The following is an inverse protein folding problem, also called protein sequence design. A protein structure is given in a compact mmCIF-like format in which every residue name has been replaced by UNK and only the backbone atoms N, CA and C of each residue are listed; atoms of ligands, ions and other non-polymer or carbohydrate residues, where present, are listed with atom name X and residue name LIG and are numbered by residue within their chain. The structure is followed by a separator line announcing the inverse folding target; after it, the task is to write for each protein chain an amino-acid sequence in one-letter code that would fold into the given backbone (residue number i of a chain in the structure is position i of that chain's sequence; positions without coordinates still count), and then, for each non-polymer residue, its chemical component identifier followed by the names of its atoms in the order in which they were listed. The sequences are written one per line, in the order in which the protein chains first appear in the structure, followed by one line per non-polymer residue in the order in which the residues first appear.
data_IF_680424157415
#
_entry.id   IF_680424157415
#
_cell.length_a   1.000
_cell.length_b   1.000
_cell.length_c   1.000
_cell.angle_alpha   90.00
_cell.angle_beta   90.00
_cell.angle_gamma   90.00
#
_symmetry.space_group_name_H-M   'P 1'
#
loop_
_entity.id
_entity.type
_entity.pdbx_description
1 polymer ?
#
# COMPACT_ATOMS: atom_id res chain seq x y z
N UNK A 1 -26.30 20.16 -3.58
CA UNK A 1 -26.03 21.14 -4.40
C UNK A 1 -26.23 22.36 -4.60
N UNK A 2 -27.27 22.98 -3.37
CA UNK A 2 -27.92 24.14 -3.56
C UNK A 2 -26.49 25.08 -3.56
N UNK A 3 -26.21 24.80 -2.50
CA UNK A 3 -24.69 25.08 -1.93
C UNK A 3 -23.11 25.23 -2.96
N UNK A 4 -22.99 24.19 -3.65
CA UNK A 4 -22.23 24.15 -4.31
C UNK A 4 -22.36 24.44 -5.66
N UNK A 5 -21.50 24.99 -6.45
CA UNK A 5 -21.54 24.94 -7.80
C UNK A 5 -20.55 24.48 -8.40
N UNK A 6 -20.79 23.64 -9.49
CA UNK A 6 -19.99 22.40 -10.36
C UNK A 6 -19.41 23.52 -11.49
N UNK A 7 -17.80 23.48 -11.32
CA UNK A 7 -16.86 24.05 -11.57
C UNK A 7 -16.40 23.24 -13.28
N UNK A 8 -15.74 21.99 -12.82
CA UNK A 8 -15.49 21.14 -13.99
C UNK A 8 -15.54 19.66 -12.62
N UNK A 9 -14.78 18.52 -13.55
CA UNK A 9 -14.70 17.41 -13.34
C UNK A 9 -12.99 17.18 -13.18
N UNK A 10 -12.99 17.16 -12.17
CA UNK A 10 -11.31 16.48 -11.57
C UNK A 10 -10.46 15.50 -12.36
N UNK A 11 -11.43 14.13 -11.88
CA UNK A 11 -11.24 12.76 -12.17
C UNK A 11 -12.44 12.04 -12.28
N UNK A 12 -12.30 10.78 -12.80
CA UNK A 12 -13.32 9.83 -12.93
C UNK A 12 -12.68 8.18 -12.45
N UNK A 13 -13.36 7.70 -11.46
CA UNK A 13 -12.73 6.91 -11.16
C UNK A 13 -13.90 5.44 -10.84
N UNK A 14 -13.38 4.03 -10.51
CA UNK A 14 -14.18 2.82 -10.27
C UNK A 14 -15.28 3.92 -9.35
N UNK A 15 -14.89 4.08 -8.32
CA UNK A 15 -16.05 4.14 -6.98
C UNK A 15 -16.85 5.59 -7.69
N UNK A 16 -16.22 6.33 -8.55
CA UNK A 16 -16.83 7.99 -8.48
C UNK A 16 -16.67 8.55 -9.29
N UNK A 17 -17.42 9.98 -9.21
CA UNK A 17 -16.60 11.27 -10.25
C UNK A 17 -16.50 12.45 -8.93
N UNK A 18 -14.86 12.61 -9.15
CA UNK A 18 -14.33 13.49 -8.28
C UNK A 18 -14.94 15.35 -9.13
N UNK A 19 -15.52 15.93 -8.67
CA UNK A 19 -15.98 17.67 -9.32
C UNK A 19 -15.23 18.24 -8.55
N UNK A 20 -14.53 19.25 -9.34
CA UNK A 20 -14.44 20.89 -9.01
C UNK A 20 -15.44 21.80 -8.57
N UNK A 21 -15.63 21.72 -6.79
CA UNK A 21 -16.90 22.76 -7.00
C UNK A 21 -16.52 23.88 -6.12
N UNK A 22 -17.69 25.01 -6.37
CA UNK A 22 -17.34 26.88 -5.55
C UNK A 22 -18.45 26.34 -4.46
N UNK A 23 -18.03 26.27 -3.10
CA UNK A 23 -19.05 27.23 -2.48
C UNK A 23 -19.38 28.46 -2.68
N UNK A 24 -20.80 28.54 -3.08
CA UNK A 24 -21.74 29.51 -3.06
C UNK A 24 -21.85 30.65 -2.25
N UNK A 25 -21.34 30.38 -0.47
CA UNK A 25 -21.54 30.86 0.64
C UNK A 25 -20.01 31.55 0.77
N UNK A 26 -19.11 30.89 0.38
CA UNK A 26 -17.89 31.27 0.94
C UNK A 26 -17.09 31.85 -0.19
N UNK A 27 -17.10 31.14 -1.61
CA UNK A 27 -16.75 31.20 -2.68
C UNK A 27 -15.46 30.45 -2.68
N UNK A 28 -14.78 29.85 -1.63
CA UNK A 28 -14.19 28.47 -1.81
C UNK A 28 -14.05 27.36 -2.70
N UNK A 29 -13.23 27.19 -3.44
CA UNK A 29 -13.14 25.97 -4.63
C UNK A 29 -12.74 24.47 -3.10
N UNK A 30 -13.49 23.43 -3.85
CA UNK A 30 -13.50 22.52 -3.15
C UNK A 30 -13.59 21.22 -4.30
N UNK A 31 -12.77 20.26 -3.70
CA UNK A 31 -13.10 18.66 -4.46
C UNK A 31 -14.43 18.22 -3.75
N UNK A 32 -15.36 17.48 -4.70
CA UNK A 32 -16.36 16.63 -4.25
C UNK A 32 -16.26 15.16 -4.97
N UNK A 33 -16.32 13.90 -4.31
CA UNK A 33 -16.11 12.63 -4.13
C UNK A 33 -17.90 12.27 -4.45
N UNK A 34 -18.17 12.29 -5.53
CA UNK A 34 -19.54 11.96 -5.87
C UNK A 34 -19.50 9.97 -6.25
N UNK A 35 -19.96 9.38 -5.57
CA UNK A 35 -20.29 8.11 -5.24
C UNK A 35 -21.35 7.64 -6.82
N UNK A 36 -20.87 6.46 -7.17
CA UNK A 36 -21.52 6.34 -8.33
C UNK A 36 -22.67 4.98 -7.76
N UNK A 37 -22.72 4.22 -6.75
CA UNK A 37 -23.64 3.26 -6.13
C UNK A 37 -24.79 4.09 -5.12
N UNK A 38 -25.73 3.55 -5.04
CA UNK A 38 -26.67 3.83 -3.77
C UNK A 38 -26.45 2.43 -3.01
N UNK A 39 -26.00 3.14 -1.52
CA UNK A 39 -25.78 1.68 -0.47
C UNK A 39 -27.06 0.90 -0.49
N UNK A 40 -27.45 0.80 -1.34
CA UNK A 40 -28.77 0.19 -0.83
C UNK A 40 -28.48 -1.21 -0.27
N UNK A 41 -27.20 -1.42 -0.76
CA UNK A 41 -26.36 -2.49 -0.21
C UNK A 41 -25.48 -2.12 1.19
N UNK A 42 -26.33 -3.57 2.18
CA UNK A 42 -25.50 -2.87 3.96
C UNK A 42 -24.14 -2.98 3.65
N UNK A 43 -23.83 -3.63 3.00
CA UNK A 43 -21.82 -4.09 2.72
C UNK A 43 -21.32 -2.81 2.36
N UNK A 44 -22.13 -2.42 1.40
CA UNK A 44 -21.35 -0.69 0.45
C UNK A 44 -21.43 0.20 2.03
N UNK A 45 -22.61 0.32 2.27
CA UNK A 45 -22.69 1.29 3.22
C UNK A 45 -22.20 0.79 4.54
N UNK A 46 -21.66 -0.13 5.06
CA UNK A 46 -20.66 -0.10 5.90
C UNK A 46 -19.48 0.29 5.52
N UNK A 47 -18.68 0.23 4.69
CA UNK A 47 -17.67 0.11 4.32
C UNK A 47 -18.06 1.69 3.93
N UNK A 48 -17.99 2.45 3.62
CA UNK A 48 -18.64 3.70 2.93
C UNK A 48 -18.29 4.94 4.66
N UNK A 49 -19.05 4.25 5.77
CA UNK A 49 -19.37 4.59 7.53
C UNK A 49 -17.92 4.71 7.47
N UNK A 50 -17.11 3.68 7.28
CA UNK A 50 -16.33 3.48 7.97
C UNK A 50 -15.03 4.10 7.43
N UNK A 51 -15.02 4.57 5.85
CA UNK A 51 -13.97 5.46 5.16
C UNK A 51 -14.53 7.06 5.82
N UNK A 52 -15.57 7.19 6.17
CA UNK A 52 -16.23 8.59 6.90
C UNK A 52 -15.51 8.95 7.75
N UNK A 53 -15.54 7.31 8.80
CA UNK A 53 -14.97 7.70 10.53
C UNK A 53 -13.37 8.26 10.39
N UNK A 54 -12.58 7.04 9.29
CA UNK A 54 -11.50 7.14 8.90
C UNK A 54 -11.03 8.47 8.99
N UNK A 55 -11.96 9.07 7.49
CA UNK A 55 -11.41 10.82 7.31
C UNK A 55 -11.36 11.79 8.42
N UNK A 56 -12.49 11.64 8.94
CA UNK A 56 -12.74 12.51 10.07
C UNK A 56 -11.96 12.38 11.49
N UNK A 57 -11.45 10.95 11.44
CA UNK A 57 -10.20 10.77 12.73
C UNK A 57 -8.72 11.84 12.18
N UNK A 58 -8.69 11.66 10.61
CA UNK A 58 -7.55 11.56 10.39
C UNK A 58 -6.73 12.92 10.18
N UNK A 59 -6.95 14.05 10.90
CA UNK A 59 -6.04 15.15 10.82
C UNK A 59 -4.78 15.86 11.28
N UNK A 60 -4.16 15.66 9.75
CA UNK A 60 -2.83 16.13 9.85
C UNK A 60 -2.29 17.45 8.62
N UNK A 61 -1.36 17.50 8.88
CA UNK A 61 -1.19 18.96 7.64
C UNK A 61 -1.05 18.08 6.23
N UNK A 62 -0.47 16.71 6.04
CA UNK A 62 -0.20 16.17 5.11
C UNK A 62 -1.18 14.96 4.61
N UNK A 63 -2.33 15.17 5.20
CA UNK A 63 -3.85 14.31 4.99
C UNK A 63 -4.74 15.28 4.60
N UNK A 64 -5.32 14.72 3.05
CA UNK A 64 -6.18 15.86 2.56
C UNK A 64 -7.49 16.40 3.50
N UNK A 65 -8.13 17.18 3.73
CA UNK A 65 -9.13 17.80 4.70
C UNK A 65 -10.60 17.13 4.35
N UNK A 66 -11.30 16.40 4.71
CA UNK A 66 -12.48 16.10 4.78
C UNK A 66 -13.35 17.42 5.56
N UNK A 67 -13.77 18.13 5.01
CA UNK A 67 -14.90 19.58 5.33
C UNK A 67 -15.90 18.61 5.31
N UNK A 68 -16.45 18.12 5.00
CA UNK A 68 -18.07 17.84 5.17
C UNK A 68 -18.67 16.61 4.41
N UNK A 69 -19.47 15.62 4.65
CA UNK A 69 -20.00 14.45 4.67
C UNK A 69 -21.43 14.16 4.37
N UNK A 70 -22.22 14.27 3.02
CA UNK A 70 -24.02 14.86 2.93
C UNK A 70 -24.49 13.56 2.06
N UNK A 71 -25.41 13.03 2.23
CA UNK A 71 -26.25 12.69 1.05
C UNK A 71 -27.69 13.25 0.57
N UNK A 72 -27.78 12.93 -0.60
CA UNK A 72 -28.59 13.26 -1.57
C UNK A 72 -28.80 12.19 -2.58
N UNK A 73 -30.28 11.99 -2.40
CA UNK A 73 -31.03 11.22 -3.44
C UNK A 73 -30.28 9.41 -3.43
N UNK A 74 -30.08 9.02 -2.21
CA UNK A 74 -29.14 7.89 -2.03
C UNK A 74 -28.00 7.82 -2.36
N UNK A 75 -27.16 9.12 -3.11
CA UNK A 75 -25.56 9.19 -2.78
C UNK A 75 -25.00 9.59 -2.16
N UNK A 76 -23.73 9.28 -1.92
CA UNK A 76 -22.86 9.84 -0.74
C UNK A 76 -22.05 10.66 -1.50
N UNK A 77 -21.51 12.09 -0.88
CA UNK A 77 -20.81 13.28 -1.20
C UNK A 77 -19.94 13.05 -0.29
N UNK A 78 -18.46 13.75 -0.41
CA UNK A 78 -17.39 14.05 0.53
C UNK A 78 -16.92 15.10 0.03
N UNK A 79 -16.94 16.50 0.61
CA UNK A 79 -15.88 17.27 0.17
C UNK A 79 -14.99 17.58 0.98
N UNK A 80 -14.34 17.85 0.11
CA UNK A 80 -12.26 17.88 0.50
C UNK A 80 -11.99 19.11 0.30
N UNK A 81 -10.84 19.42 0.91
CA UNK A 81 -10.28 20.59 0.42
C UNK A 81 -9.78 20.65 -1.06
N UNK A 82 -9.57 21.19 -1.92
CA UNK A 82 -9.14 21.45 -3.71
C UNK A 82 -7.84 21.56 -3.12
N UNK A 83 -6.90 20.91 -3.61
CA UNK A 83 -5.15 20.58 -4.41
C UNK A 83 -5.11 20.80 -5.87
N UNK A 84 -4.45 21.70 -6.51
CA UNK A 84 -4.60 22.05 -8.05
C UNK A 84 -4.02 20.62 -9.14
N UNK A 85 -3.40 19.84 -7.95
CA UNK A 85 -2.27 19.50 -8.94
C UNK A 85 -1.82 17.68 -8.03
N UNK A 86 -1.86 17.11 -8.96
CA UNK A 86 -1.17 15.14 -8.05
C UNK A 86 0.49 14.88 -8.71
N UNK A 87 0.72 14.60 -7.93
CA UNK A 87 2.40 14.28 -8.59
C UNK A 87 2.60 13.58 -9.77
N UNK A 88 1.91 12.45 -10.23
CA UNK A 88 1.64 12.31 -11.76
C UNK A 88 1.94 13.75 -12.41
N UNK A 89 1.10 14.70 -12.62
CA UNK A 89 1.31 15.75 -13.26
C UNK A 89 2.49 15.73 -12.99
N UNK A 90 3.25 16.39 -11.95
CA UNK A 90 4.64 17.04 -11.99
C UNK A 90 5.25 16.19 -12.67
N UNK A 91 5.12 15.08 -12.36
CA UNK A 91 6.70 13.87 -12.90
C UNK A 91 6.42 13.98 -14.58
N UNK A 92 5.23 14.06 -15.18
CA UNK A 92 5.43 14.49 -16.67
C UNK A 92 5.79 15.35 -17.13
N UNK A 93 5.43 16.75 -16.17
CA UNK A 93 6.43 17.59 -16.32
C UNK A 93 8.19 17.66 -16.31
N UNK A 94 8.67 16.51 -15.55
CA UNK A 94 10.07 16.39 -15.23
C UNK A 94 10.21 14.65 -15.16
N UNK A 95 10.72 14.76 -16.89
CA UNK A 95 11.03 13.18 -16.87
C UNK A 95 12.02 13.08 -16.63
N UNK A 96 13.34 13.66 -15.93
CA UNK A 96 14.69 13.35 -15.18
C UNK A 96 14.58 13.64 -14.05
N UNK A 97 13.84 13.78 -13.54
CA UNK A 97 13.42 13.77 -11.83
C UNK A 97 13.21 15.01 -11.08
N UNK A 98 13.47 15.18 -10.02
CA UNK A 98 12.69 16.39 -9.21
C UNK A 98 14.74 16.79 -8.36
N UNK A 99 14.24 17.97 -8.32
CA UNK A 99 15.67 18.33 -7.44
C UNK A 99 15.70 17.63 -5.81
N UNK A 100 16.91 17.22 -5.74
CA UNK A 100 17.17 16.24 -4.62
C UNK A 100 16.79 17.17 -3.23
N UNK A 101 16.62 18.11 -2.94
CA UNK A 101 15.84 18.84 -1.69
C UNK A 101 14.57 18.65 -1.77
N UNK A 102 13.80 18.50 -2.63
CA UNK A 102 12.67 18.61 -3.43
C UNK A 102 12.04 17.33 -2.88
N UNK A 103 12.64 16.08 -3.21
CA UNK A 103 12.61 15.29 -3.16
C UNK A 103 12.14 15.15 -1.68
N UNK A 104 13.66 15.03 -1.08
CA UNK A 104 13.37 15.40 0.87
C UNK A 104 12.38 15.68 0.98
N UNK A 105 12.06 16.97 1.03
CA UNK A 105 10.93 17.48 1.32
C UNK A 105 9.41 16.85 1.10
N UNK A 106 9.26 16.08 -0.13
CA UNK A 106 8.14 15.25 -0.03
C UNK A 106 8.36 14.19 0.16
N UNK A 107 8.87 13.22 0.20
CA UNK A 107 8.49 12.21 1.18
C UNK A 107 9.00 12.29 2.69
N UNK A 108 9.71 13.22 3.20
CA UNK A 108 9.75 14.09 4.88
C UNK A 108 8.17 13.74 4.99
N UNK A 109 7.05 14.54 3.84
CA UNK A 109 5.71 15.02 4.21
C UNK A 109 4.86 13.59 4.42
N UNK A 110 4.92 12.45 3.16
CA UNK A 110 4.76 11.30 2.96
C UNK A 110 4.77 10.70 4.06
N UNK A 111 5.80 10.33 4.63
CA UNK A 111 6.37 9.64 5.90
C UNK A 111 5.53 9.77 6.62
N UNK A 112 5.38 11.61 7.10
CA UNK A 112 4.69 11.64 8.38
C UNK A 112 3.32 12.02 7.83
N UNK A 113 2.69 11.80 6.78
CA UNK A 113 1.36 11.14 6.96
C UNK A 113 0.86 9.73 7.00
N UNK A 114 1.60 8.73 6.09
CA UNK A 114 1.96 7.75 6.44
C UNK A 114 1.96 7.21 8.07
N UNK A 115 3.10 7.91 8.78
CA UNK A 115 3.52 7.49 10.13
C UNK A 115 1.55 7.73 10.63
N UNK A 116 1.29 8.85 10.88
CA UNK A 116 0.29 9.28 11.36
C UNK A 116 -1.21 7.99 11.58
N UNK A 117 -1.09 7.92 9.96
CA UNK A 117 -2.31 6.59 9.58
C UNK A 117 -1.64 5.67 10.43
N UNK A 118 -0.54 5.11 10.22
CA UNK A 118 -0.33 3.79 11.07
C UNK A 118 -0.36 3.92 12.57
N UNK A 119 -0.19 5.06 13.22
CA UNK A 119 -0.55 5.69 14.71
C UNK A 119 -1.94 4.89 14.90
N UNK A 120 -3.04 5.59 14.06
CA UNK A 120 -4.21 5.46 14.22
C UNK A 120 -5.12 4.04 13.53
N UNK A 121 -3.69 2.90 13.48
CA UNK A 121 -4.24 1.80 12.53
C UNK A 121 -5.01 1.61 11.61
N UNK A 122 -4.27 2.51 10.75
CA UNK A 122 -4.79 2.69 9.30
C UNK A 122 -3.76 1.89 8.02
N UNK A 123 -3.98 1.44 7.50
CA UNK A 123 -2.71 1.01 6.38
C UNK A 123 -3.59 1.81 5.32
N UNK A 124 -2.79 2.56 3.98
CA UNK A 124 -3.38 3.35 3.23
C UNK A 124 -3.57 2.32 2.15
N UNK A 125 -2.75 1.62 1.44
CA UNK A 125 -2.41 0.23 0.41
C UNK A 125 -2.72 1.23 -1.36
N UNK A 126 -2.76 2.03 -1.51
CA UNK A 126 -2.96 2.40 -2.69
C UNK A 126 -1.74 4.14 -2.61
N UNK A 127 -1.09 3.83 -2.41
CA UNK A 127 0.11 5.04 -2.44
C UNK A 127 1.00 4.98 -3.53
N UNK A 128 0.57 6.29 -4.41
CA UNK A 128 0.53 6.26 -5.82
C UNK A 128 1.19 7.82 -5.85
N UNK A 129 1.76 8.11 -7.15
CA UNK A 129 1.69 9.79 -7.59
C UNK A 129 -0.13 10.39 -7.61
N UNK A 130 -0.87 9.74 -8.27
CA UNK A 130 -2.30 10.58 -8.06
C UNK A 130 -2.28 10.63 -7.19
N UNK A 131 -2.80 10.02 -6.17
CA UNK A 131 -3.13 9.69 -4.93
C UNK A 131 -2.34 11.14 -3.94
N UNK A 132 -1.20 11.67 -4.56
CA UNK A 132 -0.80 12.50 -3.62
C UNK A 132 -0.51 13.71 -4.46
N UNK A 133 -1.88 14.89 -3.46
CA UNK A 133 -1.34 16.06 -3.97
C UNK A 133 -0.75 17.03 -3.40
N UNK A 134 -0.58 18.08 -4.86
CA UNK A 134 0.61 18.66 -4.70
C UNK A 134 0.24 20.47 -4.54
N UNK A 135 0.08 21.28 -3.83
CA UNK A 135 -0.17 22.43 -3.85
C UNK A 135 1.16 23.63 -5.18
N UNK A 136 0.53 24.05 -5.62
CA UNK A 136 1.05 24.62 -7.31
C UNK A 136 2.41 25.78 -6.78
N UNK A 137 1.70 26.48 -5.16
CA UNK A 137 2.93 27.35 -4.43
C UNK A 137 4.08 26.83 -4.10
N UNK A 138 4.34 25.47 -3.82
CA UNK A 138 5.17 24.38 -3.93
C UNK A 138 6.06 24.56 -4.72
N UNK A 139 5.54 24.55 -5.66
CA UNK A 139 6.78 24.53 -7.06
C UNK A 139 7.48 25.83 -7.26
N UNK A 140 6.53 27.15 -7.34
CA UNK A 140 6.92 28.52 -7.47
C UNK A 140 8.06 29.10 -6.49
N UNK A 141 7.68 28.87 -4.86
CA UNK A 141 8.50 29.75 -4.07
C UNK A 141 10.02 29.30 -4.13
N UNK A 142 10.50 28.12 -4.40
CA UNK A 142 11.68 27.21 -4.44
C UNK A 142 11.65 27.67 -2.62
N UNK A 143 13.41 26.86 -2.04
CA UNK A 143 13.86 26.89 -0.81
C UNK A 143 13.53 28.13 -0.13
N UNK A 144 13.42 28.92 -0.52
CA UNK A 144 13.58 30.84 0.12
C UNK A 144 12.63 31.79 -0.24
N UNK A 145 11.18 31.18 -0.45
CA UNK A 145 9.98 31.82 -0.11
C UNK A 145 9.88 32.49 1.51
N UNK A 146 10.64 33.24 1.11
CA UNK A 146 10.39 34.29 3.06
C UNK A 146 9.02 35.21 2.75
N UNK A 147 8.35 34.35 2.37
CA UNK A 147 6.46 35.37 2.18
C UNK A 147 5.13 34.57 2.41
N UNK A 148 5.22 33.83 4.10
CA UNK A 148 4.55 34.33 4.88
C UNK A 148 3.22 33.15 4.32
N UNK A 149 3.20 32.09 3.57
CA UNK A 149 2.55 31.16 3.58
C UNK A 149 2.95 30.07 2.93
N UNK A 150 2.84 28.57 3.77
CA UNK A 150 3.71 27.62 4.33
C UNK A 150 4.52 27.13 3.04
N UNK A 151 5.68 26.06 3.08
CA UNK A 151 6.22 25.73 2.35
C UNK A 151 5.49 24.63 1.59
N UNK A 152 6.13 24.37 0.21
CA UNK A 152 5.90 22.98 -0.30
C UNK A 152 5.21 21.80 -0.30
N UNK A 153 3.92 22.33 0.02
CA UNK A 153 3.07 20.85 0.83
C UNK A 153 2.11 19.84 0.31
N UNK A 154 2.92 18.78 0.12
CA UNK A 154 1.95 17.40 -0.39
C UNK A 154 1.05 17.02 1.06
N UNK A 155 0.52 16.64 0.24
CA UNK A 155 -1.33 16.04 0.89
C UNK A 155 -1.31 14.51 0.26
N UNK A 156 -1.40 13.81 1.04
CA UNK A 156 -2.09 12.29 0.91
C UNK A 156 -3.51 12.16 0.86
N UNK A 157 -4.03 12.09 -0.19
CA UNK A 157 -5.64 11.40 -0.62
C UNK A 157 -6.07 10.06 -0.97
N UNK A 158 -6.88 9.86 -1.05
CA UNK A 158 -7.88 8.79 -1.39
C UNK A 158 -7.86 7.35 -0.68
N UNK A 159 -8.65 7.63 0.61
CA UNK A 159 -8.39 6.41 1.14
C UNK A 159 -9.57 5.20 1.07
N UNK A 160 -10.04 5.40 -0.01
CA UNK A 160 -11.16 4.37 -0.30
C UNK A 160 -10.62 3.16 -0.38
N UNK A 161 -9.02 2.65 -0.75
CA UNK A 161 -8.42 1.59 -0.22
C UNK A 161 -7.99 1.16 1.15
N UNK A 162 -8.12 2.42 2.22
CA UNK A 162 -7.79 2.25 3.65
C UNK A 162 -8.38 1.39 4.50
N UNK A 163 -7.47 0.67 4.94
CA UNK A 163 -8.49 -0.87 6.31
C UNK A 163 -8.01 -0.25 7.33
N UNK A 164 -8.84 -0.07 8.65
CA UNK A 164 -8.09 -0.52 9.75
C UNK A 164 -7.49 -2.32 10.00
N UNK A 165 -6.57 -1.92 10.85
CA UNK A 165 -5.68 -3.30 11.52
C UNK A 165 -7.12 -4.03 12.10
N UNK A 166 -7.03 -5.36 11.94
CA UNK A 166 -8.14 -6.16 13.12
C UNK A 166 -7.55 -6.21 14.49
N UNK A 167 -8.65 -5.79 15.26
CA UNK A 167 -8.06 -5.54 16.56
C UNK A 167 -8.02 -7.13 16.91
N UNK A 168 -8.94 -8.09 16.79
CA UNK A 168 -8.58 -9.43 17.13
C UNK A 168 -8.53 -10.42 15.91
N UNK A 169 -8.09 -11.37 15.67
CA UNK A 169 -7.99 -12.69 14.76
C UNK A 169 -9.12 -13.08 14.02
N UNK A 170 -10.20 -12.52 13.49
CA UNK A 170 -11.45 -12.93 12.78
C UNK A 170 -10.70 -12.76 11.42
N UNK A 171 -11.08 -14.19 10.91
CA UNK A 171 -10.33 -14.57 9.49
C UNK A 171 -11.50 -14.17 8.01
N UNK A 172 -12.17 -13.48 8.68
CA UNK A 172 -13.33 -12.53 7.75
C UNK A 172 -13.10 -11.63 7.20
N UNK A 173 -11.94 -11.52 6.05
CA UNK A 173 -12.26 -10.72 4.65
C UNK A 173 -11.20 -11.15 3.49
N UNK A 174 -11.73 -12.16 2.76
CA UNK A 174 -11.48 -12.71 1.44
C UNK A 174 -10.89 -11.12 0.81
N UNK A 175 -9.65 -11.43 0.20
CA UNK A 175 -9.26 -9.88 -0.25
C UNK A 175 -9.57 -9.83 -1.29
N UNK A 176 -10.42 -8.75 -2.19
CA UNK A 176 -10.95 -8.95 -3.45
C UNK A 176 -9.58 -8.78 -4.50
N UNK A 177 -9.22 -9.09 -5.36
CA UNK A 177 -8.27 -9.05 -6.58
C UNK A 177 -7.91 -7.16 -6.70
N UNK A 178 -7.30 -6.52 -6.65
CA UNK A 178 -7.13 -5.15 -6.74
C UNK A 178 -6.93 -4.58 -8.13
N UNK A 179 -7.63 -3.35 -8.47
CA UNK A 179 -7.60 -2.98 -10.45
C UNK A 179 -6.82 -1.72 -10.26
N UNK A 180 -5.81 -1.37 -9.38
CA UNK A 180 -5.21 -0.20 -9.63
C UNK A 180 -3.56 -0.78 -10.19
N UNK A 181 -2.39 0.25 -10.17
CA UNK A 181 -1.54 0.12 -10.74
C UNK A 181 -0.66 -0.41 -10.16
N UNK A 182 0.70 -1.75 -10.74
CA UNK A 182 1.00 -2.59 -9.55
C UNK A 182 2.43 -1.75 -9.33
N UNK A 183 2.83 -0.83 -10.20
CA UNK A 183 4.08 -0.74 -9.87
C UNK A 183 4.26 -0.20 -8.23
N UNK A 184 3.72 0.28 -7.14
CA UNK A 184 3.63 0.65 -6.27
C UNK A 184 3.14 -0.75 -4.98
N UNK A 185 2.93 -2.02 -5.87
CA UNK A 185 2.81 -2.66 -4.40
C UNK A 185 3.81 -3.89 -3.78
N UNK A 186 4.07 -4.17 -3.41
CA UNK A 186 5.23 -4.77 -2.46
C UNK A 186 5.06 -6.19 -3.06
N UNK A 187 6.10 -6.81 -2.89
CA UNK A 187 6.36 -8.43 -3.22
C UNK A 187 5.33 -9.45 -2.91
N UNK A 188 4.91 -9.13 -1.45
CA UNK A 188 3.56 -9.85 -0.77
C UNK A 188 2.62 -9.41 -1.49
N UNK A 189 2.06 -8.26 -1.92
CA UNK A 189 0.81 -8.11 -2.33
C UNK A 189 0.86 -9.10 -3.85
N UNK A 190 2.07 -8.78 -4.26
CA UNK A 190 2.07 -9.36 -5.90
C UNK A 190 2.04 -10.66 -5.86
N UNK A 191 2.65 -11.60 -4.83
CA UNK A 191 2.25 -13.13 -4.50
C UNK A 191 0.70 -13.30 -4.12
N UNK A 192 -0.18 -12.19 -3.37
CA UNK A 192 -1.33 -12.88 -2.87
C UNK A 192 -1.58 -13.16 -1.24
N UNK A 193 -0.89 -12.11 -1.01
CA UNK A 193 -0.13 -12.65 0.82
C UNK A 193 -1.62 -12.19 1.16
N UNK A 194 -2.67 -12.88 2.38
CA UNK A 194 -3.76 -12.23 2.92
C UNK A 194 -3.44 -11.54 4.46
N UNK A 195 -2.24 -11.40 4.59
CA UNK A 195 -1.52 -11.40 6.56
C UNK A 195 -0.48 -10.27 6.26
N UNK A 196 -0.87 -8.95 5.17
CA UNK A 196 -0.06 -8.02 5.48
C UNK A 196 -0.07 -7.23 6.20
N UNK A 197 0.62 -5.81 6.86
CA UNK A 197 0.64 -5.06 7.67
C UNK A 197 1.45 -3.39 6.74
N UNK A 198 1.54 -2.82 7.77
CA UNK A 198 1.82 -1.42 7.75
C UNK A 198 3.51 -1.32 6.58
N UNK A 199 3.71 -2.47 6.47
CA UNK A 199 5.01 -2.58 5.60
C UNK A 199 4.74 -2.05 4.33
N UNK A 200 3.45 -2.40 3.57
CA UNK A 200 3.15 -2.36 2.34
C UNK A 200 3.40 -0.69 2.06
N UNK A 201 3.08 0.17 3.13
CA UNK A 201 2.77 1.19 2.70
C UNK A 201 4.06 1.96 2.73
N UNK A 202 5.37 1.63 3.30
CA UNK A 202 6.68 1.97 3.55
C UNK A 202 7.29 1.71 2.08
N UNK A 203 6.56 0.27 1.86
CA UNK A 203 7.22 -0.10 0.25
C UNK A 203 7.03 0.56 -0.43
N UNK A 204 5.78 1.09 -0.59
CA UNK A 204 5.57 2.27 -1.91
C UNK A 204 5.71 3.28 -1.79
N UNK A 205 5.90 3.96 -0.47
CA UNK A 205 6.72 5.03 -0.06
C UNK A 205 8.29 4.92 -0.93
N UNK A 206 9.28 4.06 -0.84
CA UNK A 206 10.35 3.64 -1.66
C UNK A 206 10.36 3.74 -3.17
N UNK A 207 8.74 3.44 -3.92
CA UNK A 207 8.82 3.20 -4.93
C UNK A 207 8.78 4.92 -5.51
N UNK A 208 7.73 5.61 -4.69
CA UNK A 208 7.81 7.03 -4.62
C UNK A 208 9.34 7.88 -4.98
N UNK A 209 9.69 7.61 -4.16
CA UNK A 209 10.97 8.01 -4.12
C UNK A 209 12.09 8.15 -5.15
N UNK A 210 11.72 6.42 -5.63
CA UNK A 210 13.21 6.34 -7.01
C UNK A 210 11.89 6.67 -8.23
N UNK A 211 10.53 7.12 -7.94
CA UNK A 211 9.92 8.22 -9.29
C UNK A 211 10.52 9.29 -9.07
N UNK A 212 10.33 9.50 -7.78
CA UNK A 212 10.97 11.38 -7.69
C UNK A 212 12.44 11.45 -7.99
N UNK A 213 13.21 10.72 -7.71
CA UNK A 213 14.59 10.50 -8.37
C UNK A 213 14.84 10.59 -10.15
N UNK A 214 14.21 9.46 -10.42
CA UNK A 214 14.32 9.24 -12.05
C UNK A 214 13.74 9.52 -12.62
N UNK A 215 12.36 10.63 -12.70
CA UNK A 215 11.19 10.84 -13.02
C UNK A 215 10.28 10.08 -14.03
N UNK A 216 10.77 8.45 -14.02
CA UNK A 216 9.96 7.47 -14.15
C UNK A 216 10.06 6.52 -13.06
N UNK A 217 8.50 5.57 -13.43
CA UNK A 217 8.46 4.52 -11.93
C UNK A 217 9.23 3.92 -12.12
N UNK A 218 9.74 3.26 -10.44
CA UNK A 218 10.92 2.43 -10.26
C UNK A 218 11.18 1.11 -10.84
N UNK A 219 9.59 1.02 -10.70
CA UNK A 219 9.13 -0.92 -11.23
C UNK A 219 8.03 -1.07 -12.17
N UNK A 220 8.22 -0.72 -13.44
CA UNK A 220 7.04 -0.51 -14.07
C UNK A 220 6.54 -1.84 -14.71
N UNK A 221 6.40 -2.79 -14.11
CA UNK A 221 6.25 -3.99 -14.79
C UNK A 221 4.45 -4.00 -15.54
N UNK A 222 4.65 -4.65 -16.61
CA UNK A 222 3.61 -5.26 -17.35
C UNK A 222 2.67 -6.34 -16.77
N UNK A 223 2.73 -6.76 -16.17
CA UNK A 223 2.03 -8.00 -15.28
C UNK A 223 2.17 -8.50 -14.06
N UNK A 224 1.87 -8.76 -12.97
CA UNK A 224 2.69 -9.50 -11.92
C UNK A 224 3.92 -9.91 -12.06
N UNK A 225 4.04 -10.80 -12.66
CA UNK A 225 5.09 -11.97 -12.95
C UNK A 225 6.18 -11.16 -13.18
N UNK A 226 6.23 -10.32 -14.52
CA UNK A 226 7.05 -8.79 -14.74
C UNK A 226 7.61 -7.89 -13.58
N UNK A 227 6.34 -7.28 -13.03
CA UNK A 227 6.65 -6.69 -11.42
C UNK A 227 7.71 -7.68 -10.42
N UNK A 228 7.24 -8.54 -10.56
CA UNK A 228 8.08 -9.29 -9.75
C UNK A 228 9.51 -9.92 -10.15
N UNK A 229 9.73 -10.00 -11.55
CA UNK A 229 11.09 -10.10 -12.20
C UNK A 229 11.87 -8.39 -11.64
N UNK A 230 11.23 -7.25 -12.62
CA UNK A 230 12.22 -6.00 -12.23
C UNK A 230 12.37 -5.94 -10.76
N UNK A 231 11.53 -6.05 -10.06
CA UNK A 231 11.77 -5.92 -8.63
C UNK A 231 12.69 -6.80 -7.84
N UNK A 232 13.17 -8.00 -8.32
CA UNK A 232 14.16 -8.84 -8.61
C UNK A 232 15.86 -8.67 -9.02
N UNK A 233 15.87 -7.89 -10.32
CA UNK A 233 16.59 -7.40 -10.71
C UNK A 233 17.42 -6.20 -10.35
N UNK A 234 16.78 -5.49 -9.35
CA UNK A 234 16.99 -4.22 -8.74
C UNK A 234 17.23 -4.35 -7.60
N UNK A 235 17.11 -5.74 -6.22
CA UNK A 235 16.79 -5.81 -5.28
C UNK A 235 17.91 -7.42 -4.88
N UNK A 236 17.77 -7.83 -5.95
CA UNK A 236 18.15 -9.60 -5.71
C UNK A 236 17.12 -10.26 -5.53
N UNK A 237 16.85 -11.85 -5.66
CA UNK A 237 15.98 -12.69 -5.35
C UNK A 237 14.89 -12.62 -4.18
N UNK A 238 13.45 -13.10 -4.82
CA UNK A 238 12.40 -13.29 -3.49
C UNK A 238 12.77 -13.87 -2.33
N UNK A 239 12.35 -13.64 -1.17
CA UNK A 239 12.70 -14.36 0.33
C UNK A 239 12.49 -15.45 -0.29
N UNK A 240 12.89 -16.77 0.72
CA UNK A 240 12.74 -18.19 0.76
C UNK A 240 11.06 -18.27 0.66
N UNK A 241 10.62 -17.50 1.79
CA UNK A 241 9.28 -17.65 2.06
C UNK A 241 8.20 -16.84 0.76
N UNK A 242 8.84 -15.92 0.03
CA UNK A 242 8.18 -14.84 -0.98
C UNK A 242 8.01 -16.26 -1.97
N UNK A 243 9.26 -16.98 -2.57
CA UNK A 243 9.75 -17.72 -3.22
C UNK A 243 8.68 -19.23 -3.25
N UNK A 244 8.16 -19.72 -2.09
CA UNK A 244 7.20 -20.48 -1.63
C UNK A 244 5.94 -20.12 -1.84
N UNK A 245 5.58 -19.00 -1.70
CA UNK A 245 4.12 -18.72 -1.85
C UNK A 245 4.24 -18.12 -3.36
N UNK A 246 4.92 -17.66 -4.35
CA UNK A 246 5.33 -17.99 -5.79
C UNK A 246 4.75 -19.12 -6.09
N UNK A 247 5.26 -20.60 -5.64
CA UNK A 247 5.35 -21.77 -6.26
C UNK A 247 3.97 -22.71 -6.40
N UNK A 248 3.80 -22.11 -4.80
CA UNK A 248 2.11 -22.41 -4.65
C UNK A 248 0.91 -21.46 -5.09
N UNK A 249 1.11 -20.67 -5.61
CA UNK A 249 0.32 -19.73 -6.28
C UNK A 249 -0.41 -20.15 -8.14
N UNK A 250 -1.94 -20.78 -7.57
CA UNK A 250 -2.06 -21.27 -9.00
C UNK A 250 -2.30 -20.09 -10.23
N UNK A 251 -2.07 -18.79 -9.93
CA UNK A 251 -2.03 -17.82 -10.61
C UNK A 251 -0.41 -17.86 -11.36
N UNK A 252 0.19 -18.55 -10.48
CA UNK A 252 1.77 -18.59 -11.48
C UNK A 252 2.57 -19.96 -11.74
N UNK A 253 1.42 -21.11 -11.62
CA UNK A 253 2.05 -22.29 -12.11
C UNK A 253 2.11 -22.49 -13.23
N UNK A 254 3.27 -23.20 -13.69
CA UNK A 254 4.38 -23.35 -15.20
C UNK A 254 4.99 -22.03 -15.23
N UNK A 255 5.25 -20.88 -14.97
CA UNK A 255 6.08 -19.89 -15.16
C UNK A 255 6.97 -19.63 -14.30
N UNK A 256 8.36 -19.12 -15.31
CA UNK A 256 9.34 -19.04 -14.56
C UNK A 256 9.74 -17.63 -14.59
N UNK A 257 10.69 -17.20 -13.81
CA UNK A 257 11.56 -16.03 -14.21
C UNK A 257 12.22 -16.22 -15.08
N UNK A 258 12.62 -14.99 -15.63
CA UNK A 258 13.63 -14.88 -17.10
C UNK A 258 15.31 -15.33 -16.03
N UNK A 259 16.29 -15.32 -17.32
CA UNK A 259 17.67 -15.19 -16.67
C UNK A 259 17.98 -14.47 -15.13
N UNK A 260 18.64 -14.75 -14.86
CA UNK A 260 18.79 -13.49 -13.10
C UNK A 260 20.46 -13.50 -13.18
N UNK A 261 20.90 -13.68 -13.98
CA UNK A 261 22.61 -14.14 -13.95
C UNK A 261 23.06 -12.31 -14.01
N UNK A 262 22.66 -11.13 -14.72
CA UNK A 262 23.44 -10.41 -14.49
C UNK A 262 22.18 -8.95 -13.75
N UNK A 263 21.94 -8.85 -12.68
CA UNK A 263 21.49 -8.23 -11.85
C UNK A 263 22.08 -6.43 -11.91
N UNK A 264 21.04 -5.74 -12.06
CA UNK A 264 21.48 -4.21 -12.53
C UNK A 264 21.17 -3.56 -10.70
N UNK A 265 22.06 -4.06 -9.70
CA UNK A 265 21.64 -3.64 -8.44
C UNK A 265 21.27 -2.37 -8.17
N UNK A 266 20.57 -1.95 -6.75
CA UNK A 266 20.16 -0.15 -6.38
C UNK A 266 21.52 0.35 -6.46
N UNK A 267 22.39 -0.27 -5.88
CA UNK A 267 23.83 0.09 -5.37
C UNK A 267 24.34 0.80 -6.68
N UNK A 268 24.41 0.07 -7.84
CA UNK A 268 24.93 0.75 -9.29
C UNK A 268 23.92 1.66 -9.84
N UNK A 269 22.42 1.14 -9.99
CA UNK A 269 22.17 2.04 -10.55
C UNK A 269 22.05 3.69 -9.44
N UNK A 270 22.23 3.59 -8.46
CA UNK A 270 22.00 4.85 -7.94
C UNK A 270 23.48 5.91 -7.84
N UNK A 271 24.73 4.97 -8.36
CA UNK A 271 25.81 5.01 -7.97
C UNK A 271 26.67 6.83 -8.31
N UNK A 272 26.98 7.16 -8.15
CA UNK A 272 26.93 9.05 -8.04
C UNK A 272 25.59 9.66 -7.99
N UNK A 273 24.32 9.21 -7.88
CA UNK A 273 23.49 10.01 -8.25
C UNK A 273 23.13 9.96 -6.87
N UNK A 274 23.00 9.79 -5.84
CA UNK A 274 22.24 9.28 -4.51
C UNK A 274 23.89 9.84 -3.20
N UNK A 275 23.12 10.34 -2.75
CA UNK A 275 24.14 10.21 -1.32
C UNK A 275 24.00 9.02 0.10
N UNK A 276 25.41 8.86 0.38
CA UNK A 276 25.45 7.52 1.24
C UNK A 276 24.11 7.52 2.13
N UNK A 277 23.11 8.66 2.94
CA UNK A 277 22.32 8.30 3.38
C UNK A 277 20.32 8.57 2.80
N UNK A 278 21.01 9.14 1.65
CA UNK A 278 19.55 8.82 0.49
C UNK A 278 19.73 7.49 0.42
N UNK A 279 20.44 6.74 -0.53
CA UNK A 279 20.83 5.08 -1.03
C UNK A 279 20.38 4.47 0.32
N UNK A 280 21.04 4.85 1.37
CA UNK A 280 20.45 3.95 3.00
C UNK A 280 19.00 3.76 3.43
N UNK A 281 18.16 5.12 3.04
CA UNK A 281 17.07 5.37 3.05
C UNK A 281 16.03 4.55 2.40
N UNK A 282 16.75 4.75 1.01
CA UNK A 282 15.73 4.09 -0.10
C UNK A 282 15.56 2.39 -0.05
N UNK A 283 17.04 1.64 0.52
CA UNK A 283 17.14 0.15 1.09
C UNK A 283 16.19 -0.19 2.15
N UNK A 284 16.26 0.38 2.95
CA UNK A 284 15.57 0.66 4.14
C UNK A 284 13.80 0.72 3.87
N UNK A 285 13.71 1.20 2.98
CA UNK A 285 12.04 1.17 2.54
C UNK A 285 12.06 -0.13 1.82
N UNK A 286 12.50 -0.64 0.72
CA UNK A 286 12.70 -1.59 -0.16
C UNK A 286 13.53 -2.95 0.43
N UNK A 287 13.11 -2.98 1.05
CA UNK A 287 13.72 -4.66 2.13
C UNK A 287 12.21 -5.55 1.15
N UNK A 288 13.23 -6.67 0.72
CA UNK A 288 12.84 -7.99 0.53
C UNK A 288 11.75 -8.67 1.79
N UNK A 289 12.23 -8.88 2.86
CA UNK A 289 11.73 -9.00 4.44
C UNK A 289 10.77 -8.04 4.77
N UNK A 290 9.48 -7.85 4.95
CA UNK A 290 8.28 -6.72 5.29
C UNK A 290 8.83 -6.79 6.67
N UNK A 291 9.25 -7.05 7.47
CA UNK A 291 9.71 -6.92 8.94
C UNK A 291 10.96 -6.26 8.73
N UNK A 292 12.02 -6.13 8.25
CA UNK A 292 12.76 -5.54 7.85
C UNK A 292 12.80 -4.11 7.37
N UNK A 293 12.05 -3.56 6.39
CA UNK A 293 11.75 -2.45 5.97
C UNK A 293 10.96 -1.56 7.13
N UNK A 294 11.96 0.19 6.93
CA UNK A 294 11.53 0.95 8.05
C UNK A 294 10.87 1.02 8.84
N UNK A 295 9.72 1.12 9.92
CA UNK A 295 8.74 1.75 10.74
C UNK A 295 8.82 3.48 10.15
N UNK A 296 7.85 3.99 10.18
CA UNK A 296 7.88 5.57 9.96
C UNK A 296 8.14 6.26 11.15
N UNK A 297 8.62 5.87 12.25
CA UNK A 297 9.52 6.41 13.35
C UNK A 297 11.05 6.22 12.92
N UNK A 298 11.10 4.90 12.71
CA UNK A 298 12.38 4.56 11.96
C UNK A 298 12.62 5.69 10.87
N UNK A 299 11.66 6.11 9.45
CA UNK A 299 12.37 6.62 8.76
C UNK A 299 12.47 8.66 8.87
N UNK A 300 11.72 8.72 9.89
CA UNK A 300 11.49 10.17 10.56
C UNK A 300 12.63 10.35 11.24
N UNK A 301 13.73 9.60 11.88
CA UNK A 301 14.26 9.48 12.62
C UNK A 301 15.70 9.25 11.66
N UNK A 302 15.46 8.91 10.34
CA UNK A 302 16.91 8.64 9.65
C UNK A 302 17.64 10.04 9.03
N UNK A 303 19.35 9.63 9.37
CA UNK A 303 19.67 10.48 8.84
C UNK A 303 19.67 11.27 7.16
N UNK A 304 19.47 10.96 6.73
CA UNK A 304 18.47 11.46 5.55
C UNK A 304 17.54 12.54 5.37
N UNK A 305 16.74 12.93 6.56
CA UNK A 305 16.11 13.79 6.78
C UNK A 305 17.11 15.04 8.05
N UNK A 306 18.34 14.67 8.19
CA UNK A 306 18.82 15.52 8.41
C UNK A 306 19.03 17.30 8.09
N UNK A 307 18.32 18.22 8.38
CA UNK A 307 18.53 19.70 8.01
C UNK A 307 16.71 20.21 7.64
N UNK A 308 16.32 19.10 7.88
CA UNK A 308 14.57 19.38 7.24
C UNK A 308 14.05 20.39 8.20
N UNK A 309 13.90 21.14 8.28
CA UNK A 309 13.10 22.28 9.33
C UNK A 309 11.52 21.84 9.93
N UNK A 310 11.55 21.05 10.65
CA UNK A 310 10.13 20.62 10.89
C UNK A 310 9.37 21.81 11.63
N UNK A 311 8.35 22.29 11.18
CA UNK A 311 7.20 23.50 11.56
C UNK A 311 6.71 22.80 13.26
N UNK A 312 6.77 21.30 13.23
CA UNK A 312 5.40 20.48 14.09
C UNK A 312 6.37 19.66 14.88
N UNK A 313 5.38 19.64 16.23
CA UNK A 313 5.61 19.19 17.49
C UNK A 313 5.91 17.41 17.67
N UNK A 314 5.27 16.92 16.32
CA UNK A 314 5.48 15.37 16.10
C UNK A 314 6.89 14.85 16.64
N UNK A 315 7.91 15.53 16.37
CA UNK A 315 9.17 15.19 16.95
C UNK A 315 9.34 15.53 18.50
N UNK A 316 8.59 16.21 19.28
CA UNK A 316 8.74 15.98 20.55
C UNK A 316 7.90 14.73 21.16
N UNK A 317 7.27 14.37 20.88
CA UNK A 317 6.01 13.01 20.89
C UNK A 317 6.26 11.86 20.76
N UNK A 318 7.17 11.61 19.72
CA UNK A 318 8.19 10.29 20.11
C UNK A 318 9.03 9.93 20.48
N UNK A 319 9.25 8.81 21.89
CA UNK A 319 10.22 8.02 22.60
C UNK A 319 11.53 8.01 21.77
N UNK A 320 12.74 8.74 22.19
CA UNK A 320 14.23 8.78 21.50
C UNK A 320 14.79 7.03 21.93
N UNK A 321 14.95 6.48 20.82
CA UNK A 321 15.40 4.76 21.12
C UNK A 321 16.46 5.29 22.25
N UNK A 322 16.24 4.59 23.24
CA UNK A 322 17.25 4.38 24.00
C UNK A 322 18.61 4.03 23.52
N UNK A 323 19.71 4.49 23.54
CA UNK A 323 21.01 4.04 22.87
C UNK A 323 21.52 3.06 23.52
N UNK A 324 21.23 1.63 22.68
CA UNK A 324 22.37 0.45 23.04
C UNK A 324 23.42 0.67 23.50
N UNK A 325 24.43 0.52 24.03
CA UNK A 325 25.68 1.17 24.72
C UNK A 325 26.34 -0.40 24.11
N UNK A 326 27.17 -0.02 22.75
CA UNK A 326 28.29 -0.90 22.49
C UNK A 326 28.53 -2.26 23.48
N UNK A 327 28.77 -3.12 23.87
CA UNK A 327 29.63 -3.64 24.22
C UNK A 327 30.30 -5.04 23.39
N UNK A 328 31.51 -4.81 22.78
CA UNK A 328 32.40 -5.66 22.66
C UNK A 328 32.80 -7.00 23.78
N UNK A 329 31.74 -7.98 23.23
CA UNK A 329 33.31 -9.56 23.75
C UNK A 329 33.30 -10.45 22.74
N UNK A 330 34.61 -10.31 21.82
CA UNK A 330 35.69 -11.45 21.31
C UNK A 330 35.54 -13.01 22.51
N UNK A 331 35.74 -13.98 22.18
CA UNK A 331 35.94 -15.19 23.24
C UNK A 331 35.50 -16.37 22.90
N UNK A 332 35.64 -17.47 21.79
CA UNK A 332 35.50 -18.91 22.37
C UNK A 332 36.06 -19.80 23.10
N UNK A 333 36.26 -20.78 23.28
CA UNK A 333 35.06 -22.03 23.39
C UNK A 333 35.42 -23.21 24.67
N UNK A 334 34.78 -24.48 24.75
CA UNK A 334 34.92 -25.73 25.57
C UNK A 334 34.66 -25.33 27.20
N UNK A 335 33.91 -26.14 27.71
CA UNK A 335 33.89 -27.99 27.98
C UNK A 335 32.76 -28.66 28.25
N UNK A 336 33.09 -30.04 28.52
CA UNK A 336 32.19 -31.28 28.13
C UNK A 336 31.54 -31.42 29.44
N UNK A 337 29.91 -32.26 29.34
CA UNK A 337 29.49 -33.74 29.44
C UNK A 337 28.43 -33.34 31.08
N UNK A 338 27.50 -34.01 30.27
CA UNK A 338 26.97 -35.37 30.66
C UNK A 338 26.02 -35.31 32.25
N UNK A 339 24.64 -36.24 32.66
CA UNK A 339 24.25 -37.08 31.65
C UNK A 339 22.74 -37.27 32.44
N UNK A 340 22.05 -38.07 31.42
CA UNK A 340 20.91 -39.21 32.32
C UNK A 340 19.91 -39.02 32.93
N UNK A 341 18.61 -38.95 32.66
CA UNK A 341 17.63 -39.90 32.28
C UNK A 341 16.89 -40.33 33.14
N UNK A 342 15.28 -40.57 33.18
CA UNK A 342 14.81 -41.26 33.90
C UNK A 342 13.63 -40.87 33.94
N UNK A 343 11.98 -41.10 33.60
CA UNK A 343 11.57 -42.57 33.32
C UNK A 343 9.93 -42.68 33.54
N UNK A 344 9.10 -42.84 32.19
CA UNK A 344 7.90 -43.79 32.21
C UNK A 344 6.26 -43.07 32.78
N UNK A 345 5.43 -43.07 31.42
CA UNK A 345 4.71 -44.29 32.06
C UNK A 345 3.45 -44.00 30.96
N UNK A 346 3.24 -44.89 30.08
CA UNK A 346 1.64 -45.23 29.27
C UNK A 346 0.35 -45.43 30.29
N UNK A 347 -0.30 -44.87 29.01
CA UNK A 347 -1.84 -45.43 29.16
C UNK A 347 -2.81 -44.97 27.63
N UNK A 348 -3.70 -45.24 27.16
CA UNK A 348 -3.88 -45.73 25.91
C UNK A 348 -4.79 -44.76 24.70
N UNK A 349 -4.26 -44.77 23.31
CA UNK A 349 -5.11 -43.99 22.48
C UNK A 349 -6.56 -44.91 22.07
N UNK A 350 -7.46 -44.09 21.94
CA UNK A 350 -8.61 -44.70 21.07
C UNK A 350 -8.41 -44.66 19.25
N UNK A 351 -8.77 -45.22 18.95
CA UNK A 351 -9.27 -46.19 17.46
C UNK A 351 -9.38 -44.76 16.61
N UNK A 352 -8.53 -44.67 15.15
CA UNK A 352 -8.38 -44.08 14.67
C UNK A 352 -9.41 -43.73 13.27
N UNK A 353 -10.89 -43.01 13.00
CA UNK A 353 -11.84 -42.86 11.98
C UNK A 353 -10.44 -43.14 10.78
N UNK A 354 -11.34 -43.50 9.73
CA UNK A 354 -10.17 -43.24 8.52
C UNK A 354 -10.62 -41.76 8.08
N UNK A 355 -9.71 -40.87 7.82
CA UNK A 355 -9.98 -39.77 7.52
C UNK A 355 -9.98 -39.82 6.10
N UNK A 356 -10.24 -39.72 5.38
CA UNK A 356 -10.80 -39.41 3.65
C UNK A 356 -9.76 -38.25 3.28
N UNK A 357 -8.25 -38.79 2.49
CA UNK A 357 -7.03 -37.79 2.38
C UNK A 357 -7.58 -36.42 1.73
N UNK A 358 -7.38 -34.88 1.88
CA UNK A 358 -7.63 -34.41 1.27
C UNK A 358 -8.04 -34.31 -0.44
N UNK A 359 -7.15 -35.20 -1.18
CA UNK A 359 -7.11 -35.34 -2.52
C UNK A 359 -8.34 -36.38 -3.24
N UNK A 360 -8.98 -37.08 -1.72
CA UNK A 360 -10.03 -38.28 -2.44
C UNK A 360 -11.06 -37.10 -2.17
N UNK A 361 -11.50 -36.00 -1.30
CA UNK A 361 -12.49 -35.21 -0.92
C UNK A 361 -12.34 -33.98 -2.45
N UNK A 362 -11.36 -33.36 -2.89
CA UNK A 362 -11.36 -32.95 -4.06
C UNK A 362 -11.50 -33.67 -5.74
N UNK A 363 -11.42 -35.34 -5.33
CA UNK A 363 -11.55 -35.94 -6.53
C UNK A 363 -13.16 -35.64 -6.74
N UNK A 364 -13.74 -36.08 -5.32
CA UNK A 364 -15.33 -36.41 -5.43
C UNK A 364 -16.55 -35.61 -5.79
N UNK A 365 -15.65 -34.04 -5.79
CA UNK A 365 -16.26 -32.89 -5.92
C UNK A 365 -15.89 -32.59 -7.33
N UNK A 366 -14.65 -32.94 -7.68
CA UNK A 366 -14.68 -32.54 -9.10
C UNK A 366 -15.46 -33.37 -9.98
N UNK A 367 -16.00 -34.69 -9.40
CA UNK A 367 -16.69 -35.57 -10.37
C UNK A 367 -18.24 -34.97 -9.97
N UNK A 368 -18.76 -34.49 -8.98
CA UNK A 368 -20.09 -34.01 -8.78
C UNK A 368 -20.29 -32.71 -9.79
N UNK A 369 -19.33 -31.65 -9.73
CA UNK A 369 -19.49 -30.42 -10.74
C UNK A 369 -19.44 -31.23 -12.32
N UNK A 370 -18.91 -32.13 -12.69
CA UNK A 370 -18.87 -32.77 -13.89
C UNK A 370 -20.53 -33.01 -14.30
N UNK A 371 -21.08 -33.93 -13.56
CA UNK A 371 -22.47 -34.62 -13.74
C UNK A 371 -23.69 -33.43 -13.76
N UNK A 372 -23.09 -32.62 -12.38
CA UNK A 372 -24.10 -30.77 -12.99
C UNK A 372 -23.97 -30.57 -14.30
N UNK A 373 -23.30 -30.18 -14.73
CA UNK A 373 -22.46 -29.67 -16.57
C UNK A 373 -23.65 -30.49 -16.90
N UNK A 374 -23.30 -31.74 -17.10
CA UNK A 374 -23.85 -32.59 -18.07
C UNK A 374 -25.14 -33.05 -18.06
N UNK A 375 -25.83 -32.63 -16.52
CA UNK A 375 -27.41 -32.95 -16.66
C UNK A 375 -27.99 -31.15 -16.99
N UNK A 376 -27.42 -30.49 -16.56
CA UNK A 376 -27.69 -28.79 -17.37
C UNK A 376 -27.78 -28.42 -18.47
N UNK A 377 -26.61 -29.25 -19.20
CA UNK A 377 -26.06 -29.29 -21.15
C UNK A 377 -27.65 -30.16 -21.98
N UNK A 378 -28.46 -31.03 -20.60
CA UNK A 378 -29.06 -31.86 -20.99
C UNK A 378 -30.53 -31.28 -20.83
N UNK A 379 -30.90 -30.41 -20.24
CA UNK A 379 -32.08 -29.87 -19.96
C UNK A 379 -32.21 -28.69 -20.71
N UNK A 380 -30.94 -27.69 -21.44
CA UNK A 380 -30.68 -27.24 -22.27
C UNK A 380 -31.17 -27.30 -23.71
N UNK A 381 -30.87 -28.66 -23.98
CA UNK A 381 -31.40 -29.69 -25.50
C UNK A 381 -33.11 -29.74 -25.05
N UNK A 382 -33.49 -29.86 -24.03
CA UNK A 382 -35.18 -30.35 -24.06
C UNK A 382 -35.62 -29.05 -24.33
N UNK A 383 -35.00 -27.34 -23.57
CA UNK A 383 -35.92 -26.35 -24.08
C UNK A 383 -36.12 -26.08 -25.66
N UNK A 384 -34.43 -26.56 -25.80
CA UNK A 384 -34.89 -25.94 -27.90
C UNK A 384 -35.42 -27.12 -28.23
N UNK A 385 -35.84 -28.22 -28.00
CA UNK A 385 -37.37 -28.98 -28.51
C UNK A 385 -38.47 -28.42 -28.56
N UNK A 386 -38.74 -27.46 -27.84
CA UNK A 386 -40.32 -26.90 -27.21
C UNK A 386 -40.33 -25.75 -27.77
N UNK A 387 -40.00 -24.95 -28.81
CA UNK A 387 -40.34 -23.99 -29.44
C UNK A 387 -40.79 -23.67 -30.32
N UNK A 388 -42.09 -23.65 -30.88
CA UNK A 388 -42.53 -24.14 -32.35
C UNK A 388 -42.18 -23.06 -33.45
#
# INVERSE_FOLDING_TARGET
MNKYEVIGVVGEGAYGVVLKCRNKETNEVVAVKKFKESEDDEIVRKTTLREVKVLRSLKQENIVNLKEAFRRKSKLYLVFEYVEKNLLEILEEKPSGLDPNLVKNFIYQLVKAISFCHMNNVIHRDIKPENLLIDPDALRNGLNGSGGQGPNTLKLCDFGFARFLPQSSSKEAAMTDYVSTRWYRAPELLLGATNYGKEVDQWAIGCIMGELIDGQPLFPGESDIDQLYIIQRLLGPLTTDQMDMFLRNPRFVGLKFPDMSNPELIENKYQGKLTGHALSFLKGLLQMEPSERLTGAECLNHPYFEGVEDSNPLRASLPMPIGGAAQTRAGTPSDARRASKKGARHAPEPRREEDKTPAAAAAEEAERRRQEEEDGDKEKEKEKEKEP
#
